data_IF_917143453126
#
_entry.id   IF_917143453126
#
_cell.length_a   1.000
_cell.length_b   1.000
_cell.length_c   1.000
_cell.angle_alpha   90.00
_cell.angle_beta   90.00
_cell.angle_gamma   90.00
#
_symmetry.space_group_name_H-M   'P 1'
#
loop_
_entity.id
_entity.type
_entity.pdbx_description
1 polymer ?
#
# COMPACT_ATOMS: atom_id res chain seq x y z
N UNK A 1 -17.21 33.35 10.84
CA UNK A 1 -16.65 33.68 12.13
C UNK A 1 -15.52 35.00 11.33
N UNK A 2 -14.85 35.81 12.15
CA UNK A 2 -14.15 37.18 12.37
C UNK A 2 -12.94 37.07 12.05
N UNK A 3 -12.66 37.30 10.36
CA UNK A 3 -11.04 36.79 9.90
C UNK A 3 -9.65 37.36 10.83
N UNK A 4 -10.19 38.50 11.15
CA UNK A 4 -9.31 38.89 12.32
C UNK A 4 -8.79 37.78 13.66
N UNK A 5 -10.02 36.97 14.40
CA UNK A 5 -10.13 36.59 15.28
C UNK A 5 -9.47 35.09 15.04
N UNK A 6 -10.12 34.78 13.84
CA UNK A 6 -9.04 33.68 13.28
C UNK A 6 -7.58 33.86 13.24
N UNK A 7 -7.23 35.08 12.74
CA UNK A 7 -5.68 35.68 12.36
C UNK A 7 -4.99 35.75 14.13
N UNK A 8 -5.66 35.98 15.11
CA UNK A 8 -5.45 35.94 16.21
C UNK A 8 -5.27 34.53 16.76
N UNK A 9 -5.80 33.66 16.78
CA UNK A 9 -5.66 32.18 17.45
C UNK A 9 -4.70 31.26 16.90
N UNK A 10 -4.82 31.71 15.13
CA UNK A 10 -3.47 30.89 14.63
C UNK A 10 -2.04 31.44 14.66
N UNK A 11 -2.05 32.84 15.73
CA UNK A 11 -0.63 33.57 15.57
C UNK A 11 -0.56 32.90 17.42
N UNK A 12 -1.39 32.82 18.15
CA UNK A 12 -0.98 32.45 19.80
C UNK A 12 -1.40 31.34 20.32
N UNK A 13 -2.12 30.08 19.04
CA UNK A 13 -2.27 28.56 19.63
C UNK A 13 -1.27 27.45 19.20
N UNK A 14 -1.52 25.94 19.68
CA UNK A 14 -0.64 25.27 19.36
C UNK A 14 -1.45 24.79 18.17
N UNK A 15 -2.23 25.56 16.95
CA UNK A 15 -3.23 24.89 16.04
C UNK A 15 -1.57 24.74 14.72
N UNK A 16 -1.00 26.01 14.56
CA UNK A 16 0.35 25.80 13.41
C UNK A 16 1.19 25.39 13.72
N UNK A 17 1.61 24.63 14.80
CA UNK A 17 2.91 23.48 15.06
C UNK A 17 2.16 22.02 14.89
N UNK A 18 0.72 22.18 15.08
CA UNK A 18 0.50 20.79 14.99
C UNK A 18 -0.23 20.43 13.36
N UNK A 19 0.14 21.04 12.82
CA UNK A 19 0.09 21.28 11.34
C UNK A 19 1.46 21.38 10.41
N UNK A 20 2.56 21.88 11.53
CA UNK A 20 3.95 21.62 10.82
C UNK A 20 4.32 20.07 10.94
N UNK A 21 3.78 19.65 12.38
CA UNK A 21 4.92 18.59 12.90
C UNK A 21 3.80 17.60 12.19
N UNK A 22 2.25 17.71 11.51
CA UNK A 22 1.97 16.55 10.86
C UNK A 22 2.78 16.43 9.71
N UNK A 23 2.89 17.96 9.39
CA UNK A 23 3.59 18.04 7.51
C UNK A 23 4.86 17.19 7.48
N UNK A 24 5.80 18.25 8.73
CA UNK A 24 7.03 17.21 8.43
C UNK A 24 7.58 15.84 8.98
N UNK A 25 6.03 15.19 9.85
CA UNK A 25 6.66 14.09 10.26
C UNK A 25 5.92 13.15 9.05
N UNK A 26 4.98 13.43 8.34
CA UNK A 26 4.51 12.95 7.04
C UNK A 26 5.65 12.80 5.66
N UNK A 27 6.14 14.34 5.92
CA UNK A 27 7.22 14.26 4.44
C UNK A 27 8.43 13.45 4.73
N UNK A 28 9.12 13.83 6.19
CA UNK A 28 10.05 12.61 6.72
C UNK A 28 9.87 11.61 6.48
N UNK A 29 8.75 10.73 7.21
CA UNK A 29 8.64 9.90 6.59
C UNK A 29 8.34 9.02 5.14
N UNK A 30 7.91 10.02 4.35
CA UNK A 30 7.61 9.22 3.10
C UNK A 30 9.44 9.91 2.53
N UNK A 31 9.99 10.76 2.79
CA UNK A 31 11.20 11.16 2.00
C UNK A 31 12.57 10.72 2.50
N UNK A 32 12.52 10.84 3.93
CA UNK A 32 14.14 10.15 4.58
C UNK A 32 14.35 9.12 5.05
N UNK A 33 13.34 8.35 5.29
CA UNK A 33 13.48 6.79 5.41
C UNK A 33 13.22 6.10 4.25
N UNK A 34 14.11 4.60 4.34
CA UNK A 34 13.69 4.21 2.89
C UNK A 34 12.51 2.99 3.68
N UNK A 35 11.45 2.44 3.31
CA UNK A 35 10.69 1.94 3.31
C UNK A 35 10.14 0.99 2.07
N UNK A 36 8.93 0.42 2.56
CA UNK A 36 8.18 0.05 1.15
C UNK A 36 7.59 0.42 0.25
N UNK A 37 6.89 1.46 0.79
CA UNK A 37 6.57 3.17 -0.42
C UNK A 37 7.78 3.71 -0.90
N UNK A 38 8.98 3.26 -1.40
CA UNK A 38 9.91 3.20 -2.60
C UNK A 38 10.41 2.32 -3.19
N UNK A 39 9.82 0.94 -2.92
CA UNK A 39 9.75 -0.08 -3.79
C UNK A 39 8.77 -0.75 -4.33
N UNK A 40 9.23 -1.39 -5.71
CA UNK A 40 7.67 -2.20 -6.37
C UNK A 40 6.62 -1.18 -7.26
N UNK A 41 5.63 -1.58 -7.77
CA UNK A 41 4.92 -0.63 -8.53
C UNK A 41 4.07 0.47 -7.42
N UNK A 42 3.59 -0.36 -6.54
CA UNK A 42 3.12 0.64 -5.69
C UNK A 42 3.56 1.17 -4.79
N UNK A 43 4.63 2.27 -5.56
CA UNK A 43 5.14 3.33 -4.52
C UNK A 43 4.29 4.59 -4.43
N UNK A 44 4.43 5.52 -3.41
CA UNK A 44 3.54 6.48 -3.23
C UNK A 44 3.97 7.42 -4.03
N UNK A 45 4.28 7.38 -5.58
CA UNK A 45 4.38 8.05 -6.08
C UNK A 45 4.24 7.63 -7.75
N UNK A 46 3.60 6.28 -7.24
CA UNK A 46 3.82 5.64 -9.24
C UNK A 46 2.58 5.58 -9.75
N UNK A 47 1.16 6.01 -8.81
CA UNK A 47 -0.13 5.93 -8.76
C UNK A 47 -1.12 6.74 -7.93
N UNK A 48 -2.24 7.57 -8.77
CA UNK A 48 -3.06 8.05 -7.47
C UNK A 48 -3.39 7.41 -6.50
N UNK A 49 -3.93 6.38 -6.69
CA UNK A 49 -4.69 5.43 -5.66
C UNK A 49 -3.66 5.12 -4.58
N UNK A 50 -2.43 4.68 -5.20
CA UNK A 50 -1.42 4.40 -4.48
C UNK A 50 -0.76 5.42 -3.19
N UNK A 51 -0.63 6.77 -4.04
CA UNK A 51 -0.33 8.23 -2.85
C UNK A 51 -1.61 7.89 -2.36
N UNK A 52 -2.82 7.91 -2.72
CA UNK A 52 -3.93 8.04 -1.22
C UNK A 52 -3.82 7.24 -0.17
N UNK A 53 -3.51 5.78 -0.70
CA UNK A 53 -3.76 4.62 0.08
C UNK A 53 -2.47 4.74 1.40
N UNK A 54 -1.02 5.22 0.70
CA UNK A 54 0.21 5.61 1.62
C UNK A 54 -0.26 6.80 2.37
N UNK A 55 -0.33 7.73 2.18
CA UNK A 55 -1.27 8.69 2.74
C UNK A 55 -2.20 8.30 4.05
N UNK A 56 -3.15 7.63 3.76
CA UNK A 56 -3.64 6.81 4.58
C UNK A 56 -3.26 6.11 5.51
N UNK A 57 -1.99 5.10 5.30
CA UNK A 57 -1.15 3.78 6.14
C UNK A 57 -0.55 4.71 6.95
N UNK A 58 -0.12 6.06 6.63
CA UNK A 58 0.91 6.88 7.53
C UNK A 58 -0.04 7.41 8.44
N UNK A 59 -1.46 7.25 8.98
CA UNK A 59 -2.29 7.27 10.00
C UNK A 59 -1.84 6.62 11.52
N UNK A 60 -1.06 5.52 11.07
CA UNK A 60 -0.66 4.48 12.21
C UNK A 60 -0.10 5.83 12.97
N UNK A 61 0.94 6.46 12.58
CA UNK A 61 1.44 7.48 12.94
C UNK A 61 1.29 8.95 13.77
N UNK A 62 0.39 9.43 12.19
CA UNK A 62 -0.51 10.81 12.61
C UNK A 62 -1.46 10.66 13.19
N UNK A 63 -2.10 9.81 13.25
CA UNK A 63 -3.37 9.95 14.21
C UNK A 63 -3.29 10.08 15.71
N UNK A 64 -2.32 9.15 16.27
CA UNK A 64 -2.21 9.78 17.67
C UNK A 64 -1.40 11.10 18.00
N UNK A 65 -0.27 11.48 16.77
CA UNK A 65 0.02 12.61 17.00
C UNK A 65 -1.28 13.76 16.98
N UNK A 66 -2.03 13.78 16.26
CA UNK A 66 -2.75 14.44 16.22
C UNK A 66 -3.98 14.77 17.26
N UNK A 67 -4.18 13.20 17.71
CA UNK A 67 -5.13 13.05 19.44
C UNK A 67 -4.21 13.69 20.25
N UNK A 68 -2.86 13.86 20.33
CA UNK A 68 -1.70 13.82 21.27
C UNK A 68 -1.87 16.01 21.09
N UNK A 69 -1.41 16.36 19.91
CA UNK A 69 -1.77 17.98 19.65
C UNK A 69 -3.31 18.58 20.17
N UNK A 70 -3.95 17.50 19.71
CA UNK A 70 -5.41 18.23 19.98
C UNK A 70 -6.02 18.27 21.22
N UNK A 71 -5.31 16.95 22.46
CA UNK A 71 -5.25 17.38 23.93
C UNK A 71 -4.37 18.54 24.32
N UNK A 72 -3.14 18.75 23.90
CA UNK A 72 -2.71 19.83 24.15
C UNK A 72 -3.03 21.32 24.17
N UNK A 73 -3.97 21.54 23.03
CA UNK A 73 -4.66 22.72 22.21
C UNK A 73 -6.03 22.78 23.60
N UNK A 74 -6.58 21.23 24.00
CA UNK A 74 -7.32 21.28 24.90
C UNK A 74 -7.41 21.77 26.25
N UNK A 75 -5.64 21.94 26.45
CA UNK A 75 -5.41 21.80 27.94
C UNK A 75 -5.27 23.50 28.07
N UNK A 76 -4.69 23.77 26.98
CA UNK A 76 -4.30 25.63 26.88
C UNK A 76 -4.92 26.04 27.92
N UNK A 77 -6.32 26.84 28.30
CA UNK A 77 -7.32 27.04 28.95
C UNK A 77 -6.36 26.48 30.56
N UNK A 78 -6.55 25.96 30.67
CA UNK A 78 -6.04 25.16 32.31
C UNK A 78 -4.71 25.67 32.60
N UNK A 79 -3.78 25.53 31.75
CA UNK A 79 -2.17 25.81 31.80
C UNK A 79 -2.36 27.11 31.76
N UNK A 80 -3.12 27.93 31.41
CA UNK A 80 -2.82 29.16 31.68
C UNK A 80 -3.36 29.74 32.86
N UNK A 81 -4.13 28.92 33.77
CA UNK A 81 -5.40 29.09 34.94
C UNK A 81 -6.08 30.60 34.61
N UNK A 82 -6.70 30.30 33.28
CA UNK A 82 -7.67 31.24 32.72
C UNK A 82 -9.31 30.77 33.01
N UNK A 83 -9.46 29.46 33.49
CA UNK A 83 -10.51 29.21 33.39
C UNK A 83 -11.42 29.42 34.27
N UNK A 84 -11.27 30.20 35.26
CA UNK A 84 -12.04 31.29 36.00
C UNK A 84 -12.58 32.47 35.65
N UNK A 85 -11.22 33.22 35.12
CA UNK A 85 -11.64 34.19 34.04
C UNK A 85 -12.35 34.21 33.34
N UNK A 86 -12.38 33.26 32.40
CA UNK A 86 -13.27 33.11 31.07
C UNK A 86 -14.56 32.35 31.30
N UNK A 87 -14.39 31.92 32.65
CA UNK A 87 -16.48 31.47 33.23
C UNK A 87 -16.68 32.74 33.39
N UNK A 88 -16.43 33.90 33.99
CA UNK A 88 -17.00 35.72 34.12
C UNK A 88 -17.09 36.45 33.11
N UNK A 89 -16.59 35.48 31.71
CA UNK A 89 -16.75 36.26 30.68
C UNK A 89 -17.91 36.72 30.10
N UNK A 90 -18.71 37.65 28.78
CA UNK A 90 -20.32 37.13 28.69
C UNK A 90 -20.25 36.30 27.23
N UNK A 91 -19.05 35.98 26.97
CA UNK A 91 -18.64 35.20 25.42
C UNK A 91 -19.19 33.62 25.59
N UNK A 92 -19.90 32.97 25.22
CA UNK A 92 -20.70 32.37 24.66
C UNK A 92 -19.41 30.93 24.61
N UNK A 93 -19.04 30.15 25.96
CA UNK A 93 -18.26 28.87 25.62
C UNK A 93 -18.13 28.16 24.38
N UNK A 94 -19.65 28.25 23.50
CA UNK A 94 -19.22 27.34 21.91
C UNK A 94 -18.81 28.55 21.40
N UNK A 95 -18.51 30.11 21.20
CA UNK A 95 -17.49 30.71 20.30
C UNK A 95 -16.34 30.43 20.69
N UNK A 96 -15.87 30.31 21.66
CA UNK A 96 -14.32 30.06 22.24
C UNK A 96 -14.24 28.98 21.40
N UNK A 97 -14.67 27.59 22.13
CA UNK A 97 -14.79 26.26 21.58
C UNK A 97 -14.42 25.82 19.82
N UNK A 98 -15.57 26.41 19.11
CA UNK A 98 -15.69 26.65 17.96
C UNK A 98 -14.29 27.38 16.83
N UNK A 99 -13.92 28.71 17.54
CA UNK A 99 -12.88 29.49 16.88
C UNK A 99 -11.32 28.47 16.96
N UNK A 100 -10.82 27.73 18.25
CA UNK A 100 -9.67 26.87 18.45
C UNK A 100 -9.93 25.92 17.47
N UNK A 101 -11.21 25.02 17.75
CA UNK A 101 -11.82 23.74 16.97
C UNK A 101 -11.29 24.11 15.13
N UNK A 102 -12.41 25.57 14.71
CA UNK A 102 -11.70 26.10 13.42
C UNK A 102 -10.31 26.05 12.91
N UNK A 103 -9.53 26.79 13.94
CA UNK A 103 -8.21 26.73 13.81
C UNK A 103 -7.31 26.18 13.48
N UNK A 104 -7.78 24.63 14.41
CA UNK A 104 -7.08 23.68 14.65
C UNK A 104 -7.43 22.61 13.20
N UNK A 105 -8.36 22.84 12.68
CA UNK A 105 -9.57 22.15 11.69
C UNK A 105 -8.73 23.11 10.26
N UNK A 106 -8.41 24.02 10.19
CA UNK A 106 -7.50 25.13 9.11
C UNK A 106 -5.93 24.34 9.09
N UNK A 107 -5.12 24.29 9.90
CA UNK A 107 -4.05 24.25 9.95
C UNK A 107 -3.92 22.47 9.65
N UNK A 108 -4.67 21.32 9.97
CA UNK A 108 -4.22 19.76 9.52
C UNK A 108 -4.87 19.99 8.53
N UNK A 109 -6.16 20.51 7.98
CA UNK A 109 -6.47 20.22 6.54
C UNK A 109 -5.12 20.87 5.58
N UNK A 110 -4.83 21.84 6.01
CA UNK A 110 -3.97 22.73 4.94
C UNK A 110 -2.32 21.85 4.57
N UNK A 111 -2.20 21.39 5.95
CA UNK A 111 -1.22 20.15 5.96
C UNK A 111 -1.08 19.61 5.32
N UNK A 112 -2.14 18.72 5.68
CA UNK A 112 -2.27 16.89 5.12
C UNK A 112 -2.74 17.67 3.14
N UNK A 113 -3.58 18.60 3.09
CA UNK A 113 -3.79 19.16 1.46
C UNK A 113 -2.24 18.92 0.96
N UNK A 114 -1.09 20.52 1.21
CA UNK A 114 0.30 20.09 1.02
C UNK A 114 0.92 18.82 0.90
N UNK A 115 0.57 17.96 1.57
CA UNK A 115 1.33 16.11 1.31
C UNK A 115 0.23 15.60 0.14
N UNK A 116 -0.51 16.17 0.04
CA UNK A 116 -1.63 15.34 -1.17
C UNK A 116 -0.87 16.47 -2.62
N UNK A 117 -0.61 17.55 -2.61
CA UNK A 117 -0.20 18.39 -3.31
C UNK A 117 1.50 18.13 -3.74
N UNK A 118 1.77 17.72 -2.89
CA UNK A 118 3.29 17.32 -3.03
C UNK A 118 3.13 16.01 -4.04
N UNK A 119 2.62 14.72 -3.54
CA UNK A 119 2.45 13.46 -4.11
C UNK A 119 1.50 14.32 -5.59
N UNK A 120 0.49 14.91 -5.88
CA UNK A 120 -0.37 15.36 -7.33
C UNK A 120 0.69 15.74 -7.92
N UNK A 121 1.92 16.58 -7.66
CA UNK A 121 3.34 17.35 -8.51
C UNK A 121 3.97 16.13 -8.96
N UNK A 122 4.37 15.00 -8.30
CA UNK A 122 4.97 14.26 -8.83
C UNK A 122 4.53 12.72 -9.73
N UNK A 123 3.01 12.85 -9.92
CA UNK A 123 2.19 12.11 -10.43
C UNK A 123 1.86 12.66 -11.36
N UNK A 124 1.33 14.09 -12.33
CA UNK A 124 0.88 14.80 -12.95
C UNK A 124 1.98 14.19 -14.63
N UNK A 125 3.29 14.36 -14.25
CA UNK A 125 4.20 14.52 -15.08
C UNK A 125 4.33 12.29 -15.35
N UNK A 126 3.87 11.68 -14.73
CA UNK A 126 5.07 10.40 -14.97
C UNK A 126 3.38 9.01 -14.79
N UNK A 127 2.18 9.56 -14.76
CA UNK A 127 0.84 8.63 -14.87
C UNK A 127 0.03 8.25 -16.19
N UNK A 128 0.07 7.59 -16.57
CA UNK A 128 -1.06 6.76 -17.89
C UNK A 128 -2.31 7.39 -17.22
N UNK A 129 -2.73 6.63 -15.92
CA UNK A 129 -3.87 6.08 -15.58
C UNK A 129 -4.38 7.77 -14.30
N UNK A 130 -5.25 8.36 -14.87
CA UNK A 130 -6.07 9.25 -14.32
C UNK A 130 -7.83 8.93 -13.91
N UNK A 131 -7.82 8.96 -12.81
CA UNK A 131 -8.96 9.12 -12.01
C UNK A 131 -9.33 9.58 -11.12
N UNK A 132 -10.59 9.75 -10.49
CA UNK A 132 -11.20 10.48 -8.72
C UNK A 132 -11.54 9.56 -7.95
N UNK A 133 -10.77 8.24 -8.06
CA UNK A 133 -11.53 7.45 -7.32
C UNK A 133 -9.75 7.33 -5.77
N UNK A 134 -8.83 8.18 -6.29
CA UNK A 134 -8.41 8.55 -4.52
C UNK A 134 -8.72 9.30 -3.93
N UNK A 135 -10.00 10.78 -4.45
CA UNK A 135 -10.15 11.50 -3.55
C UNK A 135 -11.40 10.95 -2.08
N UNK A 136 -12.05 9.98 -2.33
CA UNK A 136 -12.57 10.16 -0.99
C UNK A 136 -11.64 9.29 0.06
N UNK A 137 -10.64 8.75 -0.44
CA UNK A 137 -9.36 7.92 0.07
C UNK A 137 -8.61 8.64 0.89
N UNK A 138 -8.02 10.09 0.10
CA UNK A 138 -7.31 11.04 0.92
C UNK A 138 -8.20 12.36 1.96
N UNK A 139 -10.07 12.40 1.36
CA UNK A 139 -11.29 13.25 1.88
C UNK A 139 -10.67 12.21 3.34
N UNK A 140 -10.78 11.05 3.50
CA UNK A 140 -11.50 10.61 4.77
C UNK A 140 -10.18 10.68 5.60
N UNK A 141 -8.59 10.29 4.88
CA UNK A 141 -7.73 10.37 6.07
C UNK A 141 -7.81 11.96 6.07
N UNK A 142 -7.56 13.11 5.61
CA UNK A 142 -7.98 14.70 6.13
C UNK A 142 -9.35 14.72 7.60
N UNK A 143 -10.31 14.02 7.45
CA UNK A 143 -11.32 13.58 8.37
C UNK A 143 -10.33 13.01 9.68
N UNK A 144 -10.16 11.94 9.64
CA UNK A 144 -9.82 10.95 10.46
C UNK A 144 -8.64 11.78 11.64
N UNK A 145 -7.83 12.90 10.34
CA UNK A 145 -6.95 13.48 12.03
C UNK A 145 -7.54 14.80 12.38
N UNK A 146 -8.85 15.25 11.57
CA UNK A 146 -9.50 16.16 12.11
C UNK A 146 -10.17 15.89 13.38
N UNK A 147 -10.81 14.18 13.09
CA UNK A 147 -11.50 13.61 14.39
C UNK A 147 -10.85 13.20 15.45
N UNK A 148 -9.39 12.54 15.28
CA UNK A 148 -8.45 12.95 16.46
C UNK A 148 -7.95 13.69 16.88
N UNK A 149 -7.71 15.08 16.44
CA UNK A 149 -7.49 16.24 17.09
C UNK A 149 -8.86 16.74 17.59
N UNK A 150 -10.08 16.85 17.59
CA UNK A 150 -11.07 17.22 18.03
C UNK A 150 -11.49 16.27 18.98
N UNK A 151 -11.36 15.23 19.04
CA UNK A 151 -11.60 14.25 20.27
C UNK A 151 -10.67 14.01 21.47
N UNK A 152 -9.30 14.19 20.74
CA UNK A 152 -8.53 14.75 21.59
C UNK A 152 -8.08 16.29 22.28
N UNK A 153 -8.71 17.01 22.07
CA UNK A 153 -8.84 18.47 22.35
C UNK A 153 -10.09 18.56 23.22
N UNK A 154 -11.10 17.45 23.51
CA UNK A 154 -12.35 17.33 24.17
C UNK A 154 -12.00 16.40 25.14
N UNK A 155 -11.35 15.33 25.16
CA UNK A 155 -10.10 14.59 26.59
C UNK A 155 -9.58 15.47 27.28
N UNK A 156 -8.70 16.34 26.27
CA UNK A 156 -7.42 17.06 27.03
C UNK A 156 -7.96 17.98 28.10
N UNK A 157 -9.69 18.01 27.72
CA UNK A 157 -10.56 19.25 28.61
C UNK A 157 -10.82 18.59 29.47
N UNK A 158 -11.24 17.09 29.34
CA UNK A 158 -11.96 16.86 30.29
C UNK A 158 -11.12 16.17 31.39
N UNK A 159 -9.70 16.04 30.94
CA UNK A 159 -8.98 15.29 31.71
C UNK A 159 -8.14 16.14 32.14
N UNK A 160 -7.23 17.21 32.74
CA UNK A 160 -6.99 18.35 32.85
C UNK A 160 -5.29 17.97 33.33
N UNK A 161 -4.60 17.14 32.79
CA UNK A 161 -3.43 16.41 33.46
C UNK A 161 -2.41 16.38 32.25
N UNK A 162 -0.93 17.21 32.80
CA UNK A 162 -0.14 17.15 31.78
C UNK A 162 0.61 15.75 31.17
N UNK A 163 0.35 14.90 31.41
CA UNK A 163 0.27 13.43 30.70
C UNK A 163 -0.56 12.82 30.56
N UNK A 164 -1.49 14.01 29.97
CA UNK A 164 -2.83 13.79 29.38
C UNK A 164 -2.67 13.05 27.39
N UNK A 165 -1.74 14.14 26.81
CA UNK A 165 -1.01 14.43 25.81
C UNK A 165 -0.18 13.17 25.57
N UNK A 166 0.72 12.81 25.92
CA UNK A 166 1.47 11.70 25.65
C UNK A 166 0.59 9.66 26.11
N UNK A 167 -0.25 9.86 26.64
CA UNK A 167 -0.67 8.87 27.43
C UNK A 167 -1.55 8.83 26.02
N UNK A 168 -2.27 10.02 25.45
CA UNK A 168 -3.40 9.71 24.35
C UNK A 168 -2.64 8.93 23.08
N UNK A 169 -1.63 10.02 22.94
CA UNK A 169 -0.71 9.39 22.25
C UNK A 169 -0.36 7.82 21.66
N UNK A 170 0.41 7.50 22.87
CA UNK A 170 0.67 5.78 23.80
C UNK A 170 -0.83 4.89 22.98
N UNK A 171 -1.13 5.84 23.83
CA UNK A 171 -3.19 4.67 24.19
C UNK A 171 -3.36 4.39 22.63
N UNK A 172 -3.24 5.63 21.44
CA UNK A 172 -3.86 5.60 19.89
C UNK A 172 -2.87 4.91 19.33
N UNK A 173 -1.57 4.82 19.44
CA UNK A 173 -1.06 4.07 19.05
C UNK A 173 -0.59 2.83 19.08
N UNK A 174 -0.94 2.46 20.37
CA UNK A 174 -0.99 0.58 20.55
C UNK A 174 -2.17 0.22 20.12
N UNK A 175 -3.99 0.84 20.42
CA UNK A 175 -4.61 0.76 19.62
C UNK A 175 -4.95 0.81 18.37
N UNK A 176 -4.17 1.02 17.62
CA UNK A 176 -3.96 1.16 16.37
C UNK A 176 -3.25 -0.08 15.76
N UNK A 177 -2.34 -0.59 16.47
CA UNK A 177 -1.32 -1.55 16.15
C UNK A 177 -2.16 -2.94 16.51
N UNK A 178 -3.19 -3.50 17.71
CA UNK A 178 -3.72 -3.95 17.86
C UNK A 178 -4.90 -4.34 16.83
N UNK A 179 -5.61 -3.23 16.28
CA UNK A 179 -6.82 -3.57 15.11
C UNK A 179 -5.79 -4.13 14.28
N UNK A 180 -4.15 -4.00 13.73
CA UNK A 180 -3.13 -4.11 12.87
C UNK A 180 -3.17 -5.84 13.08
N UNK A 181 -2.60 -6.31 14.18
CA UNK A 181 -2.40 -7.76 14.54
C UNK A 181 -3.21 -8.60 14.33
N UNK A 182 -4.79 -7.94 14.53
CA UNK A 182 -5.93 -8.88 14.17
C UNK A 182 -6.40 -9.04 12.83
N UNK A 183 -5.25 -8.64 11.87
CA UNK A 183 -4.89 -8.93 10.30
C UNK A 183 -4.45 -9.69 9.63
N UNK A 184 -2.82 -9.87 10.94
CA UNK A 184 -1.73 -10.65 9.90
C UNK A 184 -1.94 -12.33 10.90
N UNK A 185 -2.35 -12.48 11.66
CA UNK A 185 -2.57 -13.67 11.97
C UNK A 185 -3.42 -14.71 11.58
N UNK A 186 -3.15 -14.77 10.35
CA UNK A 186 -3.18 -16.18 9.34
C UNK A 186 -2.76 -17.61 9.70
N UNK A 187 -3.69 -18.19 10.90
CA UNK A 187 -3.84 -19.39 10.97
C UNK A 187 -4.84 -19.96 10.04
N UNK A 188 -4.99 -21.32 9.65
CA UNK A 188 -5.80 -21.82 9.39
C UNK A 188 -6.91 -22.34 10.07
N UNK A 189 -7.78 -21.63 10.56
CA UNK A 189 -8.54 -21.69 11.51
C UNK A 189 -9.24 -20.68 12.42
N UNK A 190 -8.15 -19.42 12.37
CA UNK A 190 -8.45 -18.64 13.01
C UNK A 190 -9.88 -17.60 12.68
N UNK A 191 -10.33 -16.96 13.61
CA UNK A 191 -11.86 -16.71 13.59
C UNK A 191 -12.30 -15.52 12.37
N UNK A 192 -13.02 -15.44 11.68
CA UNK A 192 -13.95 -14.81 10.59
C UNK A 192 -13.06 -12.63 10.89
N UNK A 193 -13.04 -12.47 10.13
CA UNK A 193 -11.74 -11.20 9.62
C UNK A 193 -12.44 -10.07 10.37
N UNK A 194 -12.65 -9.63 11.03
CA UNK A 194 -13.23 -8.71 12.19
C UNK A 194 -13.43 -6.88 11.87
N UNK A 195 -14.82 -7.09 11.89
CA UNK A 195 -15.42 -5.72 10.94
C UNK A 195 -14.50 -4.44 11.49
N UNK A 196 -14.51 -4.69 12.98
CA UNK A 196 -13.67 -3.61 13.76
C UNK A 196 -11.98 -3.29 13.26
N UNK A 197 -11.52 -4.01 12.54
CA UNK A 197 -10.15 -3.73 12.13
C UNK A 197 -10.43 -2.49 11.19
N UNK A 198 -11.58 -2.08 10.57
CA UNK A 198 -12.30 -1.21 9.61
C UNK A 198 -12.41 -0.31 10.38
N UNK A 199 -12.18 0.12 11.64
CA UNK A 199 -12.98 1.15 12.59
C UNK A 199 -10.97 2.02 12.75
N UNK A 200 -10.10 1.34 12.35
CA UNK A 200 -8.63 1.84 12.19
C UNK A 200 -8.88 3.10 11.06
N UNK A 201 -8.87 4.17 11.39
CA UNK A 201 -8.33 5.35 10.36
C UNK A 201 -6.71 4.61 9.21
N UNK A 202 -5.86 4.47 9.52
CA UNK A 202 -5.18 3.70 8.99
C UNK A 202 -5.49 2.84 8.07
N UNK A 203 -5.10 2.55 6.57
CA UNK A 203 -5.39 0.96 5.97
C UNK A 203 -4.14 0.04 6.35
N UNK A 204 -4.34 -1.32 5.32
CA UNK A 204 -2.94 -2.14 5.94
C UNK A 204 -2.06 -1.39 4.72
N UNK A 205 -0.78 -2.37 4.75
CA UNK A 205 -0.03 -2.20 3.41
C UNK A 205 -0.58 -1.92 2.21
N UNK A 206 0.20 -1.10 1.35
CA UNK A 206 0.12 -0.88 0.38
C UNK A 206 0.55 -1.75 -0.81
N UNK A 207 0.49 -2.56 -0.97
CA UNK A 207 1.06 -3.92 -1.64
C UNK A 207 1.09 -3.89 -3.49
N UNK A 208 -0.12 -3.63 -4.19
CA UNK A 208 -0.77 -3.43 -4.96
C UNK A 208 -1.36 -2.25 -5.76
N UNK A 209 -0.81 -1.53 -6.70
CA UNK A 209 -1.43 -0.91 -7.69
C UNK A 209 -3.22 -0.72 -8.05
N UNK A 210 -2.99 -2.03 -8.40
CA UNK A 210 -4.62 -2.62 -8.66
C UNK A 210 -5.70 -2.93 -7.45
N UNK A 211 -5.53 -2.52 -6.11
CA UNK A 211 -6.08 -2.80 -5.35
C UNK A 211 -6.84 -0.74 -4.56
N UNK A 212 -8.04 -1.01 -4.86
CA UNK A 212 -8.61 0.70 -4.25
C UNK A 212 -9.65 -0.51 -3.02
N UNK A 213 -10.63 0.79 -2.14
CA UNK A 213 -10.93 0.76 -1.07
C UNK A 213 -12.69 0.70 -1.37
N UNK A 214 -13.29 -0.58 -0.65
CA UNK A 214 -14.90 -0.29 -1.41
C UNK A 214 -15.72 0.79 -1.00
N UNK A 215 -16.58 1.33 -1.49
CA UNK A 215 -17.63 2.60 -1.27
C UNK A 215 -18.03 2.15 0.39
N UNK A 216 -18.27 0.86 0.80
CA UNK A 216 -18.85 0.90 2.03
C UNK A 216 -17.70 0.91 3.07
N UNK A 217 -16.73 0.87 3.41
CA UNK A 217 -15.29 1.34 3.76
C UNK A 217 -15.48 2.32 4.16
N UNK A 218 -15.72 3.15 2.94
CA UNK A 218 -15.53 4.97 3.36
C UNK A 218 -16.63 5.59 3.85
N UNK A 219 -17.62 4.97 3.29
CA UNK A 219 -18.97 5.66 4.21
C UNK A 219 -18.77 5.43 5.95
N UNK A 220 -18.27 3.76 6.18
CA UNK A 220 -18.75 3.72 7.17
C UNK A 220 -17.42 4.29 7.85
N UNK A 221 -16.68 4.54 7.77
CA UNK A 221 -15.16 5.15 8.37
C UNK A 221 -15.68 6.50 8.43
N UNK A 222 -16.42 7.33 6.76
CA UNK A 222 -16.59 8.92 7.26
C UNK A 222 -17.82 8.69 8.63
N UNK A 223 -18.50 7.77 8.51
CA UNK A 223 -19.49 8.10 9.77
C UNK A 223 -18.84 8.20 11.40
N UNK A 224 -18.12 6.56 11.40
CA UNK A 224 -17.35 6.66 12.28
C UNK A 224 -17.13 7.98 12.81
N UNK A 225 -15.78 8.62 12.17
CA UNK A 225 -14.53 9.44 11.93
C UNK A 225 -15.95 10.84 12.44
N UNK A 226 -16.57 10.91 11.82
CA UNK A 226 -18.15 12.41 12.46
C UNK A 226 -18.24 12.17 13.50
N UNK A 227 -18.41 11.08 14.37
CA UNK A 227 -19.13 10.72 15.55
C UNK A 227 -17.95 10.70 16.42
N UNK A 228 -16.92 10.82 16.20
CA UNK A 228 -15.40 10.38 16.67
C UNK A 228 -15.47 12.69 17.09
N UNK A 229 -15.85 13.16 15.90
CA UNK A 229 -15.04 14.73 15.81
C UNK A 229 -16.21 15.39 16.95
N UNK A 230 -17.73 14.56 16.50
CA UNK A 230 -18.70 15.32 17.15
C UNK A 230 -18.73 14.93 18.83
N UNK A 231 -18.33 13.99 19.29
CA UNK A 231 -18.19 13.60 20.25
C UNK A 231 -16.99 14.47 21.39
N UNK A 232 -15.41 14.87 20.38
CA UNK A 232 -14.85 15.86 21.07
C UNK A 232 -15.08 17.00 21.43
N UNK A 233 -15.83 17.61 20.14
CA UNK A 233 -16.47 19.16 20.10
C UNK A 233 -17.90 18.85 20.99
N UNK A 234 -18.30 18.10 21.13
CA UNK A 234 -19.30 18.12 22.56
C UNK A 234 -18.53 17.71 23.87
N UNK A 235 -17.58 16.87 24.53
CA UNK A 235 -16.41 17.33 25.46
C UNK A 235 -16.06 18.47 25.57
N UNK A 236 -15.73 19.16 24.32
CA UNK A 236 -15.18 20.69 24.52
C UNK A 236 -16.53 21.20 25.27
N UNK A 237 -17.45 21.22 24.89
CA UNK A 237 -18.55 22.02 25.41
C UNK A 237 -18.77 21.77 27.05
N UNK A 238 -18.66 20.56 27.25
CA UNK A 238 -19.80 19.89 28.44
C UNK A 238 -19.10 20.36 29.44
N UNK A 239 -20.06 21.09 30.38
CA UNK A 239 -19.41 21.65 31.80
C UNK A 239 -19.58 20.53 33.06
N UNK A 240 -20.79 19.71 32.54
CA UNK A 240 -21.23 18.95 33.60
C UNK A 240 -20.49 17.38 33.54
N UNK A 241 -20.71 16.20 34.69
CA UNK A 241 -20.18 15.14 34.30
C UNK A 241 -21.16 14.29 33.73
N UNK A 242 -22.67 14.52 34.01
CA UNK A 242 -23.76 13.81 33.27
C UNK A 242 -23.22 14.56 31.84
N UNK A 243 -23.37 15.65 31.65
CA UNK A 243 -23.28 16.43 29.57
C UNK A 243 -21.99 15.03 29.36
N UNK A 244 -21.16 15.37 30.00
CA UNK A 244 -19.90 14.68 29.44
C UNK A 244 -20.33 12.88 28.62
N UNK A 245 -20.96 12.57 29.53
CA UNK A 245 -21.65 11.12 29.40
C UNK A 245 -22.49 10.79 28.50
N UNK A 246 -23.29 12.13 28.39
CA UNK A 246 -24.24 12.54 26.95
C UNK A 246 -22.81 12.69 25.53
N UNK A 247 -22.51 13.72 26.08
CA UNK A 247 -20.92 13.64 24.54
C UNK A 247 -20.55 12.10 23.63
N UNK A 248 -20.74 11.32 24.45
CA UNK A 248 -20.41 10.25 24.12
C UNK A 248 -21.42 9.19 23.01
N UNK A 249 -22.69 9.69 23.01
CA UNK A 249 -23.49 9.09 22.25
C UNK A 249 -23.16 9.50 20.92
N UNK A 250 -22.28 10.22 20.14
CA UNK A 250 -22.05 10.45 18.87
C UNK A 250 -21.41 9.58 18.31
N UNK A 251 -20.05 9.19 19.11
CA UNK A 251 -18.96 7.91 19.08
C UNK A 251 -19.79 6.65 18.71
N UNK A 252 -20.44 6.49 19.80
CA UNK A 252 -21.43 5.35 20.18
C UNK A 252 -22.05 4.84 18.92
N UNK A 253 -23.14 5.62 18.73
CA UNK A 253 -23.65 5.63 17.50
C UNK A 253 -22.92 5.29 16.18
N UNK A 254 -22.11 6.14 15.53
CA UNK A 254 -20.87 6.20 14.58
C UNK A 254 -20.25 4.98 14.49
N UNK A 255 -19.97 4.17 15.42
CA UNK A 255 -19.35 2.89 16.11
C UNK A 255 -20.50 1.68 15.65
N UNK A 256 -21.75 1.91 15.72
CA UNK A 256 -22.52 1.16 15.47
C UNK A 256 -23.20 1.23 14.03
N UNK A 257 -23.01 2.12 13.44
CA UNK A 257 -23.60 2.14 12.27
C UNK A 257 -22.45 1.63 11.19
N UNK A 258 -21.00 2.17 11.56
CA UNK A 258 -19.90 1.90 10.72
C UNK A 258 -19.49 0.32 10.62
N UNK A 259 -19.93 0.01 11.70
CA UNK A 259 -19.83 -1.60 12.18
C UNK A 259 -21.27 -2.63 11.18
N UNK A 260 -22.27 -1.71 10.88
CA UNK A 260 -23.24 -2.41 10.23
C UNK A 260 -22.65 -2.34 8.44
N UNK A 261 -22.13 -1.08 8.01
CA UNK A 261 -22.32 -0.81 7.02
C UNK A 261 -20.82 -1.13 6.42
N UNK A 262 -19.74 -1.68 7.33
CA UNK A 262 -18.62 -2.67 6.52
C UNK A 262 -18.67 -3.95 6.44
N UNK A 263 -18.36 -4.59 5.15
CA UNK A 263 -18.26 -5.44 4.76
C UNK A 263 -17.97 -6.68 5.36
N UNK A 264 -18.36 -7.61 5.78
CA UNK A 264 -17.91 -8.72 7.08
C UNK A 264 -16.44 -9.93 5.77
N UNK A 265 -16.55 -9.95 4.95
CA UNK A 265 -15.24 -10.04 3.94
C UNK A 265 -14.49 -9.49 3.80
N UNK A 266 -13.05 -9.25 4.29
CA UNK A 266 -12.21 -8.80 4.07
C UNK A 266 -11.86 -8.13 2.06
N UNK A 267 -12.07 -9.60 1.62
CA UNK A 267 -11.90 -9.53 -0.19
C UNK A 267 -13.00 -8.59 -0.55
N UNK A 268 -14.16 -7.60 0.12
CA UNK A 268 -15.09 -6.86 -0.04
C UNK A 268 -14.58 -5.43 0.25
N UNK A 269 -13.90 -5.10 1.62
CA UNK A 269 -12.72 -4.22 2.14
C UNK A 269 -12.10 -3.69 0.90
N UNK A 270 -11.36 -4.41 0.25
CA UNK A 270 -10.03 -4.20 -0.80
C UNK A 270 -10.47 -5.18 -2.11
N UNK A 271 -10.98 -4.15 -2.77
CA UNK A 271 -11.21 -4.38 -4.25
C UNK A 271 -10.72 -4.06 -5.67
N UNK A 272 -10.60 -4.90 -6.51
CA UNK A 272 -10.02 -4.32 -7.52
C UNK A 272 -10.57 -3.67 -8.38
N UNK A 273 -9.77 -2.10 -8.87
CA UNK A 273 -9.93 -1.24 -9.71
C UNK A 273 -10.23 -2.05 -10.89
N UNK A 274 -11.10 -1.83 -11.53
CA UNK A 274 -11.89 -2.92 -12.77
C UNK A 274 -10.97 -1.74 -13.70
N UNK A 275 -11.08 -0.61 -13.99
CA UNK A 275 -10.35 0.57 -15.03
C UNK A 275 -8.87 0.29 -15.06
N UNK A 276 -8.47 0.20 -14.13
CA UNK A 276 -6.25 0.35 -13.39
C UNK A 276 -6.15 -0.96 -14.14
N UNK A 277 -6.97 -2.23 -14.05
CA UNK A 277 -6.71 -3.91 -14.53
C UNK A 277 -7.03 -3.98 -15.82
N UNK A 278 -7.92 -3.19 -16.42
CA UNK A 278 -8.08 -3.47 -18.42
C UNK A 278 -6.89 -3.19 -18.78
N UNK A 279 -6.87 -4.70 -19.85
CA UNK A 279 -5.71 -4.99 -20.52
C UNK A 279 -5.92 -3.75 -21.63
N UNK A 280 -4.46 -3.20 -21.96
CA UNK A 280 -4.16 -2.48 -22.78
C UNK A 280 -3.20 -3.12 -23.75
N UNK A 281 -3.32 -3.39 -24.92
CA UNK A 281 -2.43 -4.11 -25.79
C UNK A 281 -1.53 -3.83 -27.07
N UNK A 282 -0.91 -4.12 -27.55
CA UNK A 282 0.05 -4.06 -28.81
C UNK A 282 0.28 -5.66 -29.09
N UNK A 283 -1.12 -5.95 -30.50
CA UNK A 283 -0.75 -7.39 -30.76
C UNK A 283 -0.98 -8.43 -29.45
N UNK A 284 -0.36 -9.16 -29.82
CA UNK A 284 0.12 -10.15 -28.31
C UNK A 284 0.35 -9.79 -26.68
N UNK A 285 1.11 -8.87 -26.78
CA UNK A 285 1.76 -8.24 -25.51
C UNK A 285 0.71 -7.22 -24.83
N UNK A 286 0.01 -7.11 -23.36
CA UNK A 286 -0.47 -6.62 -23.18
C UNK A 286 -0.03 -5.88 -21.73
N UNK A 287 -0.71 -5.13 -21.05
CA UNK A 287 -0.18 -4.58 -19.94
C UNK A 287 -1.69 -4.24 -19.09
N UNK A 288 -2.01 -3.92 -17.54
CA UNK A 288 -2.92 -3.34 -17.50
C UNK A 288 -2.87 -1.85 -17.78
N UNK A 289 -3.89 -0.94 -17.81
CA UNK A 289 -4.00 0.33 -18.19
C UNK A 289 -3.43 1.39 -16.91
N UNK A 290 -3.38 0.54 -15.33
CA UNK A 290 -2.35 1.10 -14.87
C UNK A 290 -1.03 1.71 -14.90
N UNK A 291 -0.61 0.58 -16.26
CA UNK A 291 1.08 0.48 -16.20
C UNK A 291 0.99 0.75 -18.14
N UNK A 292 0.21 1.50 -18.56
CA UNK A 292 -0.41 1.38 -20.27
C UNK A 292 1.33 2.15 -20.40
N UNK A 293 2.06 3.08 -19.68
CA UNK A 293 3.06 3.47 -20.35
C UNK A 293 4.26 2.84 -20.55
N UNK A 294 4.41 1.37 -19.76
CA UNK A 294 5.30 0.19 -20.09
C UNK A 294 4.99 -0.36 -21.33
N UNK A 295 3.84 -0.30 -22.19
CA UNK A 295 3.81 -1.41 -23.08
C UNK A 295 4.97 -0.84 -24.09
N UNK A 296 4.76 0.30 -24.31
CA UNK A 296 5.90 0.47 -25.76
C UNK A 296 7.21 0.15 -25.27
N UNK A 297 7.46 -0.04 -24.04
CA UNK A 297 9.30 -0.58 -24.03
C UNK A 297 9.02 -2.05 -23.50
N UNK A 298 7.90 -2.80 -23.59
CA UNK A 298 7.42 -4.21 -23.29
C UNK A 298 6.85 -4.84 -24.84
N UNK A 299 6.66 -4.32 -25.46
CA UNK A 299 6.13 -4.65 -27.00
C UNK A 299 7.15 -5.35 -27.71
N UNK A 300 8.03 -4.62 -28.31
CA UNK A 300 9.03 -5.22 -28.99
C UNK A 300 10.18 -6.48 -28.06
N UNK A 301 10.20 -6.46 -26.74
CA UNK A 301 10.84 -7.57 -26.39
C UNK A 301 10.27 -8.55 -26.40
N UNK A 302 8.49 -8.32 -25.99
CA UNK A 302 7.79 -9.13 -25.93
C UNK A 302 7.63 -10.31 -26.91
N UNK A 303 7.42 -9.70 -27.97
CA UNK A 303 6.77 -9.97 -29.41
C UNK A 303 8.71 -10.99 -29.55
N UNK A 304 9.87 -10.50 -29.48
CA UNK A 304 10.79 -11.06 -30.25
C UNK A 304 11.20 -12.42 -29.10
N UNK A 305 10.73 -12.37 -27.99
CA UNK A 305 10.45 -13.80 -26.75
C UNK A 305 9.52 -14.42 -26.96
N UNK A 306 8.14 -13.84 -27.29
CA UNK A 306 7.43 -15.05 -28.02
C UNK A 306 7.90 -15.56 -29.50
N UNK A 307 8.84 -15.00 -30.44
CA UNK A 307 9.15 -15.57 -31.50
C UNK A 307 10.07 -16.56 -31.11
N UNK A 308 11.01 -16.61 -30.02
CA UNK A 308 11.85 -17.47 -29.24
C UNK A 308 11.15 -18.61 -29.08
N UNK A 309 10.55 -18.98 -28.07
CA UNK A 309 9.50 -19.48 -27.20
C UNK A 309 8.84 -20.74 -28.17
N UNK A 310 7.83 -19.71 -29.21
CA UNK A 310 7.62 -20.67 -30.44
C UNK A 310 8.34 -20.95 -31.03
N UNK A 311 9.61 -20.62 -31.76
CA UNK A 311 10.86 -21.86 -31.78
C UNK A 311 11.14 -22.76 -31.26
N UNK A 312 11.26 -22.90 -30.18
CA UNK A 312 12.07 -23.50 -28.96
C UNK A 312 10.82 -25.03 -28.59
N UNK A 313 10.04 -24.44 -28.35
CA UNK A 313 8.71 -24.94 -27.64
C UNK A 313 8.02 -25.48 -28.52
N UNK A 314 7.45 -24.69 -29.40
CA UNK A 314 6.89 -25.57 -30.62
C UNK A 314 5.23 -25.15 -30.22
N UNK A 315 4.50 -26.36 -30.71
CA UNK A 315 3.36 -26.07 -29.99
C UNK A 315 2.55 -26.30 -28.59
N UNK A 316 3.55 -26.11 -27.69
CA UNK A 316 3.47 -25.72 -26.56
C UNK A 316 3.81 -24.25 -26.22
N UNK A 317 4.58 -23.31 -26.83
CA UNK A 317 4.93 -22.41 -26.37
C UNK A 317 3.60 -21.09 -25.98
N UNK A 318 4.12 -20.18 -25.39
CA UNK A 318 3.09 -19.27 -24.77
C UNK A 318 2.47 -18.44 -25.99
N UNK A 319 1.42 -18.20 -26.67
CA UNK A 319 1.11 -17.26 -27.54
C UNK A 319 1.03 -15.53 -27.11
N UNK A 320 1.13 -15.27 -26.22
CA UNK A 320 0.84 -14.01 -25.52
C UNK A 320 1.62 -13.58 -24.43
N UNK A 321 1.80 -11.78 -24.25
CA UNK A 321 3.00 -11.45 -23.30
C UNK A 321 1.91 -10.77 -21.84
N UNK A 322 1.57 -10.88 -21.16
CA UNK A 322 0.16 -10.17 -20.15
C UNK A 322 0.85 -10.10 -18.92
N UNK A 323 0.29 -8.99 -18.55
CA UNK A 323 0.61 -8.42 -16.83
C UNK A 323 -0.37 -9.49 -16.31
N UNK A 324 0.09 -10.03 -15.38
CA UNK A 324 -0.43 -10.25 -13.70
C UNK A 324 -1.10 -9.39 -12.81
N UNK A 325 -2.51 -9.66 -13.10
CA UNK A 325 -3.38 -8.46 -12.22
C UNK A 325 -4.13 -8.74 -11.30
N UNK A 326 -3.98 -10.39 -11.32
CA UNK A 326 -4.56 -10.99 -9.97
C UNK A 326 -4.41 -10.75 -8.50
N UNK A 327 -5.32 -10.24 -7.72
CA UNK A 327 -4.45 -9.78 -5.96
C UNK A 327 -4.19 -11.00 -5.92
N UNK A 328 -3.05 -11.03 -4.66
CA UNK A 328 -2.73 -12.27 -4.09
C UNK A 328 -2.18 -11.69 -2.70
N UNK A 329 -2.67 -12.47 -1.67
CA UNK A 329 -1.29 -12.27 -0.36
C UNK A 329 0.16 -12.84 -0.36
N UNK A 330 0.68 -12.47 0.06
CA UNK A 330 2.23 -12.54 0.59
C UNK A 330 2.20 -14.33 1.02
N UNK A 331 3.43 -15.01 0.25
CA UNK A 331 3.23 -16.12 0.02
C UNK A 331 2.47 -17.13 -0.70
N UNK A 332 0.92 -16.33 -1.26
CA UNK A 332 -0.05 -16.87 -1.52
C UNK A 332 0.65 -17.17 -3.31
N UNK A 333 0.70 -18.62 -3.97
CA UNK A 333 1.29 -19.04 -5.68
C UNK A 333 0.34 -18.08 -6.25
N UNK A 334 1.87 -17.49 -6.99
CA UNK A 334 1.63 -16.25 -7.82
C UNK A 334 0.90 -17.10 -9.61
N UNK A 335 -0.24 -15.86 -10.27
CA UNK A 335 -1.07 -16.22 -11.15
C UNK A 335 -0.37 -17.21 -12.14
N UNK A 336 -0.40 -18.36 -12.75
CA UNK A 336 -0.19 -19.40 -13.82
C UNK A 336 -0.90 -19.20 -14.70
N UNK A 337 -0.15 -19.18 -16.16
CA UNK A 337 -0.80 -19.92 -17.19
C UNK A 337 -0.01 -20.63 -18.46
N UNK A 338 -0.83 -21.09 -18.96
CA UNK A 338 0.31 -22.11 -20.45
C UNK A 338 0.07 -21.37 -21.65
N UNK A 339 -0.91 -20.46 -21.35
CA UNK A 339 -0.99 -19.94 -22.99
C UNK A 339 -0.14 -18.27 -22.97
N UNK A 340 -0.12 -17.58 -21.89
CA UNK A 340 0.25 -16.29 -21.25
C UNK A 340 1.33 -16.72 -20.56
N UNK A 341 2.85 -15.64 -20.90
CA UNK A 341 4.02 -14.95 -20.24
C UNK A 341 3.42 -14.51 -19.38
N UNK A 342 3.41 -14.55 -18.12
CA UNK A 342 2.95 -13.52 -17.20
C UNK A 342 3.94 -12.40 -16.76
N UNK A 343 3.75 -11.24 -16.72
CA UNK A 343 4.99 -10.41 -16.23
C UNK A 343 4.43 -9.93 -14.97
N UNK A 344 5.05 -9.88 -13.66
CA UNK A 344 4.49 -9.28 -12.83
C UNK A 344 5.67 -7.21 -12.75
N UNK A 345 5.19 -6.27 -12.89
CA UNK A 345 6.43 -5.58 -12.64
C UNK A 345 6.62 -5.38 -11.04
N UNK A 346 6.00 -5.80 -10.32
CA UNK A 346 6.95 -5.53 -8.58
C UNK A 346 7.69 -6.91 -8.65
N UNK A 347 7.89 -7.47 -9.54
CA UNK A 347 9.25 -8.36 -9.57
C UNK A 347 10.34 -7.82 -10.15
N UNK A 348 11.33 -7.24 -9.68
CA UNK A 348 12.69 -6.77 -9.36
C UNK A 348 13.44 -7.32 -10.16
N UNK A 349 13.12 -8.54 -11.31
CA UNK A 349 14.06 -8.99 -12.52
C UNK A 349 13.53 -8.05 -13.53
N UNK A 350 12.13 -7.64 -13.63
CA UNK A 350 11.33 -7.27 -14.61
C UNK A 350 11.12 -5.31 -14.59
N UNK A 351 11.61 -4.95 -13.58
CA UNK A 351 11.00 -3.70 -13.01
C UNK A 351 11.96 -2.91 -13.57
N UNK A 352 13.17 -2.85 -13.75
CA UNK A 352 13.90 -1.96 -14.34
C UNK A 352 15.15 -2.70 -15.54
N UNK A 353 14.15 -4.21 -15.91
CA UNK A 353 14.91 -4.51 -17.48
C UNK A 353 14.27 -3.90 -18.74
N UNK A 354 15.34 -4.00 -19.39
CA UNK A 354 14.97 -2.98 -20.84
C UNK A 354 15.71 -3.59 -21.75
N UNK A 355 14.86 -3.74 -22.97
CA UNK A 355 15.84 -4.68 -24.35
C UNK A 355 15.94 -5.50 -24.52
N UNK A 356 17.36 -6.12 -24.15
CA UNK A 356 17.60 -7.56 -24.42
C UNK A 356 17.64 -8.15 -22.96
N UNK A 357 17.99 -7.81 -21.97
CA UNK A 357 17.54 -7.90 -20.98
C UNK A 357 15.98 -8.13 -20.67
N UNK A 358 15.23 -7.22 -20.98
CA UNK A 358 13.94 -7.77 -20.93
C UNK A 358 13.55 -8.78 -21.56
N UNK A 359 14.05 -8.82 -22.94
CA UNK A 359 13.97 -10.19 -23.85
C UNK A 359 14.10 -11.12 -22.91
N UNK A 360 15.47 -11.72 -22.30
CA UNK A 360 15.93 -12.55 -21.62
C UNK A 360 15.43 -12.85 -20.39
N UNK A 361 14.32 -12.25 -19.46
CA UNK A 361 13.91 -12.31 -18.24
C UNK A 361 12.35 -13.22 -18.98
N UNK A 362 11.86 -12.11 -19.94
CA UNK A 362 10.18 -12.89 -20.84
C UNK A 362 10.86 -14.22 -21.02
N UNK A 363 12.25 -14.35 -21.50
CA UNK A 363 11.93 -15.66 -22.18
C UNK A 363 12.20 -16.82 -21.10
N UNK A 364 13.39 -16.24 -20.10
CA UNK A 364 13.03 -16.82 -19.00
C UNK A 364 11.93 -17.27 -18.32
N UNK A 365 11.11 -16.77 -17.93
CA UNK A 365 9.64 -17.26 -17.55
C UNK A 365 9.21 -17.77 -18.36
N UNK A 366 8.96 -17.32 -20.14
CA UNK A 366 7.99 -18.08 -20.68
C UNK A 366 8.70 -19.64 -20.67
N UNK A 367 9.86 -20.30 -20.43
CA UNK A 367 10.41 -21.49 -20.60
C UNK A 367 10.43 -21.90 -19.47
N UNK A 368 10.77 -21.38 -17.85
CA UNK A 368 10.27 -21.64 -16.87
C UNK A 368 9.55 -20.76 -15.91
N UNK A 369 7.92 -20.86 -16.08
CA UNK A 369 7.40 -20.62 -15.38
C UNK A 369 7.18 -20.17 -13.76
N UNK A 370 7.82 -19.61 -12.92
CA UNK A 370 7.92 -19.22 -11.53
C UNK A 370 6.64 -20.08 -10.78
N UNK A 371 7.32 -20.50 -9.87
CA UNK A 371 6.01 -21.00 -8.94
C UNK A 371 6.23 -20.38 -7.86
N UNK A 372 7.13 -19.95 -7.20
CA UNK A 372 7.35 -18.97 -5.95
C UNK A 372 7.18 -17.64 -6.36
N UNK A 373 6.79 -16.98 -5.70
CA UNK A 373 6.58 -15.39 -5.85
C UNK A 373 7.50 -14.30 -5.73
N UNK A 374 8.27 -14.01 -6.46
CA UNK A 374 9.07 -12.84 -6.20
C UNK A 374 8.58 -11.38 -6.63
N UNK A 375 8.88 -10.41 -5.31
CA UNK A 375 9.13 -8.91 -5.28
C UNK A 375 9.51 -8.44 -4.34
N UNK A 376 9.79 -7.01 -4.30
CA UNK A 376 10.33 -6.31 -3.21
C UNK A 376 10.45 -7.46 -1.85
N UNK A 377 9.28 -7.98 -1.62
CA UNK A 377 9.40 -8.44 0.05
C UNK A 377 8.83 -10.41 -0.36
N UNK A 378 9.38 -10.84 -1.34
CA UNK A 378 9.70 -11.79 -1.59
C UNK A 378 10.59 -12.59 -2.74
N UNK A 379 11.23 -13.45 -2.32
CA UNK A 379 12.58 -13.83 -3.08
C UNK A 379 12.44 -14.83 -4.07
N UNK A 380 11.85 -15.79 -3.87
CA UNK A 380 11.54 -16.70 -5.03
C UNK A 380 12.38 -17.73 -4.20
N UNK A 381 13.36 -18.73 -5.16
CA UNK A 381 14.07 -19.33 -4.58
C UNK A 381 15.21 -19.48 -6.19
N UNK A 382 16.26 -19.77 -5.62
CA UNK A 382 17.33 -19.91 -6.31
C UNK A 382 17.67 -21.00 -7.36
N UNK A 383 16.80 -22.03 -7.28
CA UNK A 383 16.87 -23.25 -8.06
C UNK A 383 15.68 -22.59 -9.53
N UNK A 384 14.68 -22.01 -8.86
CA UNK A 384 13.96 -21.46 -9.73
C UNK A 384 14.41 -20.31 -10.87
N UNK A 385 15.15 -19.12 -10.25
CA UNK A 385 15.70 -18.47 -11.35
C UNK A 385 16.97 -18.66 -12.07
N UNK A 386 17.94 -19.82 -11.44
CA UNK A 386 18.58 -20.90 -11.77
C UNK A 386 18.24 -20.95 -13.13
N UNK A 387 17.15 -21.98 -12.96
CA UNK A 387 16.76 -22.59 -14.05
C UNK A 387 16.28 -22.24 -15.25
N UNK A 388 15.79 -20.72 -14.98
CA UNK A 388 15.57 -19.73 -16.19
C UNK A 388 16.43 -19.41 -16.82
N UNK A 389 17.85 -18.92 -16.15
CA UNK A 389 19.22 -18.46 -16.65
C UNK A 389 19.65 -19.55 -17.55
N UNK A 390 19.27 -20.74 -16.94
CA UNK A 390 19.91 -21.88 -18.18
C UNK A 390 19.20 -22.05 -19.20
N UNK A 391 18.00 -22.00 -19.05
CA UNK A 391 16.99 -21.88 -20.19
C UNK A 391 17.25 -21.17 -20.95
N UNK A 392 16.98 -19.78 -20.67
CA UNK A 392 17.12 -18.34 -21.43
C UNK A 392 18.57 -18.58 -22.03
N UNK A 393 19.97 -18.55 -21.34
CA UNK A 393 21.03 -19.22 -21.37
C UNK A 393 21.52 -20.01 -22.93
N UNK A 394 20.30 -21.46 -22.64
CA UNK A 394 20.56 -21.90 -24.23
C UNK A 394 20.22 -21.79 -25.01
N UNK A 395 19.12 -20.91 -25.26
CA UNK A 395 18.36 -20.15 -26.29
C UNK A 395 19.12 -19.47 -26.71
N UNK A 396 19.74 -18.13 -25.87
CA UNK A 396 20.11 -17.11 -26.50
C UNK A 396 21.80 -17.31 -26.60
N UNK A 397 22.24 -18.32 -26.41
CA UNK A 397 23.58 -19.26 -26.34
C UNK A 397 24.46 -18.07 -25.47
N UNK A 398 24.09 -17.77 -24.69
CA UNK A 398 24.98 -16.60 -23.66
C UNK A 398 24.33 -16.66 -22.47
N UNK A 399 25.36 -17.19 -21.45
CA UNK A 399 24.42 -17.37 -19.83
C UNK A 399 25.01 -15.93 -18.84
N UNK A 400 23.72 -15.93 -18.50
CA UNK A 400 24.36 -14.17 -17.87
C UNK A 400 22.99 -14.33 -16.46
N UNK A 401 23.08 -14.04 -15.60
CA UNK A 401 22.45 -13.73 -14.24
C UNK A 401 21.43 -12.90 -14.79
N UNK A 402 20.66 -13.54 -13.74
CA UNK A 402 18.96 -11.82 -14.09
C UNK A 402 19.22 -10.51 -13.34
N UNK A 403 19.58 -9.73 -13.24
CA UNK A 403 19.79 -8.38 -12.41
C UNK A 403 18.50 -8.32 -11.72
N UNK A 404 18.70 -7.90 -10.51
CA UNK A 404 17.41 -7.47 -9.66
C UNK A 404 17.07 -8.47 -8.86
N UNK A 405 17.25 -9.86 -9.45
CA UNK A 405 17.20 -11.11 -8.31
C UNK A 405 17.34 -10.55 -6.86
N UNK A 406 16.69 -11.01 -5.67
CA UNK A 406 17.15 -11.26 -4.58
C UNK A 406 18.43 -11.95 -4.55
N UNK A 407 18.86 -12.96 -5.21
CA UNK A 407 19.70 -14.00 -4.73
C UNK A 407 21.03 -13.77 -6.17
N UNK A 408 22.26 -13.21 -5.14
CA UNK A 408 23.42 -12.65 -5.85
C UNK A 408 24.13 -12.94 -7.13
N UNK A 409 24.28 -12.15 -8.21
CA UNK A 409 25.06 -13.15 -9.59
C UNK A 409 25.84 -14.02 -9.86
N UNK A 410 26.76 -13.91 -8.46
CA UNK A 410 27.91 -14.98 -8.06
C UNK A 410 27.16 -16.21 -7.61
N UNK A 411 25.87 -16.58 -7.32
CA UNK A 411 24.88 -17.87 -6.74
C UNK A 411 24.79 -18.09 -8.05
N UNK A 412 23.73 -17.91 -8.16
CA UNK A 412 22.93 -18.04 -9.74
C UNK A 412 24.34 -18.47 -10.75
N UNK A 413 24.76 -17.56 -11.13
CA UNK A 413 26.00 -18.19 -12.07
C UNK A 413 27.09 -19.67 -11.75
N UNK A 414 27.21 -19.71 -10.35
CA UNK A 414 28.19 -20.79 -9.77
C UNK A 414 27.34 -22.04 -9.92
N UNK A 415 25.78 -21.91 -10.30
CA UNK A 415 24.75 -23.37 -10.36
C UNK A 415 24.35 -23.10 -11.60
N UNK A 416 23.92 -22.31 -12.66
CA UNK A 416 24.03 -22.38 -13.51
C UNK A 416 25.15 -22.95 -14.95
N UNK A 417 26.14 -22.58 -14.78
CA UNK A 417 27.36 -22.81 -15.37
C UNK A 417 27.61 -24.26 -15.56
N UNK A 418 27.60 -25.42 -14.35
CA UNK A 418 27.50 -26.68 -14.62
C UNK A 418 26.23 -27.40 -15.57
N UNK A 419 25.44 -26.85 -15.18
CA UNK A 419 23.72 -27.29 -15.81
C UNK A 419 23.94 -26.79 -17.33
N UNK A 420 23.99 -25.84 -17.76
CA UNK A 420 24.07 -25.34 -19.06
C UNK A 420 25.51 -26.14 -19.93
N UNK A 421 26.83 -26.17 -19.13
CA UNK A 421 27.70 -26.84 -19.50
C UNK A 421 27.25 -28.48 -20.25
N UNK A 422 26.54 -29.11 -19.36
CA UNK A 422 26.10 -30.38 -19.40
C UNK A 422 24.92 -30.64 -20.02
N UNK A 423 24.12 -29.65 -20.28
CA UNK A 423 23.38 -29.57 -21.19
C UNK A 423 23.46 -29.65 -22.57
N UNK A 424 24.57 -28.66 -22.76
CA UNK A 424 24.66 -28.39 -24.61
C UNK A 424 25.87 -29.07 -24.38
N UNK A 425 26.04 -30.56 -23.86
CA UNK A 425 27.22 -31.79 -24.44
C UNK A 425 26.49 -32.69 -24.96
N UNK A 426 24.78 -32.59 -24.15
CA UNK A 426 24.41 -33.64 -25.31
C UNK A 426 23.96 -33.64 -26.80
N UNK A 427 23.08 -34.66 -26.75
CA UNK A 427 22.71 -34.23 -28.53
C UNK A 427 20.95 -33.57 -28.59
N UNK A 428 21.32 -32.58 -30.03
CA UNK A 428 20.16 -31.59 -29.55
C UNK A 428 19.33 -32.04 -29.14
N UNK A 429 18.46 -32.97 -29.94
CA UNK A 429 17.33 -33.74 -29.62
C UNK A 429 16.80 -34.35 -27.64
N UNK A 430 18.34 -34.47 -27.02
CA UNK A 430 17.98 -34.68 -26.12
C UNK A 430 17.90 -33.27 -25.05
N UNK A 431 19.03 -32.81 -25.57
CA UNK A 431 18.71 -30.72 -25.26
C UNK A 431 17.09 -30.35 -24.89
N UNK A 432 16.12 -30.51 -26.16
CA UNK A 432 15.40 -29.70 -26.29
C UNK A 432 14.41 -30.78 -25.29
N UNK A 433 14.52 -32.01 -25.15
CA UNK A 433 13.47 -32.88 -24.24
C UNK A 433 13.28 -32.73 -22.89
N UNK A 434 14.74 -32.15 -22.61
CA UNK A 434 14.77 -31.70 -21.20
C UNK A 434 14.43 -30.41 -20.64
N UNK A 435 14.45 -29.56 -21.49
CA UNK A 435 14.17 -28.21 -21.70
C UNK A 435 12.18 -28.47 -21.75
N UNK A 436 12.08 -29.05 -22.85
CA UNK A 436 10.54 -29.34 -22.83
C UNK A 436 9.98 -29.99 -21.05
N UNK A 437 10.71 -31.17 -20.65
CA UNK A 437 10.33 -31.72 -19.20
C UNK A 437 10.37 -30.51 -18.35
N UNK A 438 11.24 -29.65 -18.23
CA UNK A 438 11.15 -28.66 -17.30
C UNK A 438 10.60 -27.64 -17.55
N UNK A 439 10.02 -27.12 -19.18
CA UNK A 439 9.26 -26.31 -18.95
C UNK A 439 7.56 -26.90 -18.38
N UNK A 440 7.45 -28.38 -18.36
CA UNK A 440 5.98 -28.70 -18.46
C UNK A 440 6.39 -29.05 -16.99
N UNK A 441 7.42 -29.45 -16.13
CA UNK A 441 7.70 -29.24 -14.62
C UNK A 441 6.83 -27.91 -13.98
N UNK A 442 7.47 -26.90 -14.33
CA UNK A 442 7.45 -25.74 -13.96
C UNK A 442 6.40 -25.39 -13.92
N UNK A 443 5.57 -24.91 -15.75
CA UNK A 443 4.01 -25.14 -15.50
C UNK A 443 2.79 -25.68 -14.69
N UNK A 444 3.72 -26.77 -14.46
CA UNK A 444 2.54 -27.45 -13.53
C UNK A 444 2.91 -27.32 -11.63
N UNK A 445 3.81 -26.71 -11.31
CA UNK A 445 4.50 -26.64 -10.04
C UNK A 445 5.05 -28.18 -9.78
N UNK A 446 5.29 -29.27 -10.50
CA UNK A 446 5.24 -30.25 -10.34
C UNK A 446 6.91 -30.84 -10.51
N UNK A 447 8.01 -31.09 -9.11
CA UNK A 447 9.22 -31.30 -9.44
C UNK A 447 9.72 -30.00 -9.69
N UNK A 448 11.28 -30.51 -9.74
CA UNK A 448 12.19 -28.78 -9.52
C UNK A 448 12.64 -28.99 -10.97
N UNK A 449 12.66 -27.53 -11.79
CA UNK A 449 12.95 -27.70 -13.24
C UNK A 449 14.28 -27.65 -13.80
N UNK A 450 15.30 -27.33 -12.25
CA UNK A 450 16.65 -27.29 -12.83
C UNK A 450 17.24 -29.03 -12.70
N UNK A 451 16.70 -29.30 -11.83
CA UNK A 451 16.98 -31.07 -11.27
C UNK A 451 16.74 -31.86 -12.92
N UNK A 452 15.71 -31.37 -13.66
CA UNK A 452 15.18 -31.60 -14.65
C UNK A 452 16.13 -31.40 -15.97
N UNK A 453 16.93 -30.25 -15.72
CA UNK A 453 18.00 -29.58 -16.79
C UNK A 453 19.26 -30.38 -16.56
N UNK A 454 19.46 -30.48 -14.94
CA UNK A 454 20.56 -31.27 -15.31
C UNK A 454 20.43 -32.85 -15.37
N UNK A 455 19.48 -33.35 -15.59
CA UNK A 455 19.14 -35.07 -16.04
C UNK A 455 18.65 -35.78 -14.88
N UNK A 456 18.52 -35.43 -13.32
CA UNK A 456 17.55 -36.10 -11.96
C UNK A 456 18.93 -36.42 -11.52
N UNK A 457 20.05 -36.20 -11.25
CA UNK A 457 21.17 -36.92 -10.20
C UNK A 457 20.60 -35.93 -9.15
N UNK A 458 20.40 -36.68 -8.22
CA UNK A 458 19.76 -36.24 -7.10
C UNK A 458 20.97 -35.06 -6.40
N UNK A 459 20.47 -34.73 -6.01
CA UNK A 459 22.06 -33.46 -4.89
C UNK A 459 21.82 -34.12 -3.67
#
# INVERSE_FOLDING_TARGET
>A
MNTRVLRIELRRSVAPWAGAVILIVALAFLYLLSGPWWKGTATWTAQWTSMALWTRSLLILLWPLALALGALQGLRDHRSKMVELLTSTPRPARHRAATTAGATAITLTSAFTLVVLQGAVQLVGDTSYTHLGWLPISLVAALALLAGAFLGMGIGRSLPSPLTPPALAVAAFVFLNLLRISTDTMEPGAATPNRATLLSPAVEDVRDVFLTLSAPVHLGQTIWLLGMAATGFALLLAATRRTRLFALAPVLAGAVIALLLFPADPRRAYVVDEAAVASVCDGPVCVAKAHEDHLAALAGPGKKSLTLLRRTLGGEAPTSVRESTAPRSLFDPPERSRTAVLVDFDDSVFADAEGEELTRALLGQGMIPICFARSANESGTLDEIVAQGVAAGWVLGDLRPFDGAMHAASDQLKEARPVLRELKALPWSEQVARVKAAHTAAASCAGDPLDLLDGGTSR
#
